data_IF_023856935781
#
_entry.id   IF_023856935781
#
_cell.length_a   1.000
_cell.length_b   1.000
_cell.length_c   1.000
_cell.angle_alpha   90.00
_cell.angle_beta   90.00
_cell.angle_gamma   90.00
#
_symmetry.space_group_name_H-M   'P 1'
#
loop_
_entity.id
_entity.type
_entity.pdbx_description
1 polymer ?
#
# COMPACT_ATOMS: atom_id res chain seq x y z
N UNK A 1 12.15 -40.35 5.03
CA UNK A 1 10.86 -39.61 4.76
C UNK A 1 10.92 -38.15 5.40
N UNK A 2 10.87 -36.95 4.56
CA UNK A 2 10.80 -35.31 5.16
C UNK A 2 9.67 -34.83 4.60
N UNK A 3 8.50 -34.67 5.51
CA UNK A 3 7.75 -33.66 4.72
C UNK A 3 8.25 -32.26 4.54
N UNK A 4 8.49 -31.97 3.09
CA UNK A 4 8.69 -30.69 3.30
C UNK A 4 7.51 -29.98 3.18
N UNK A 5 7.25 -29.32 4.20
CA UNK A 5 6.05 -27.90 4.24
C UNK A 5 5.87 -27.14 3.03
N UNK A 6 5.13 -27.60 2.01
CA UNK A 6 5.37 -26.66 0.97
C UNK A 6 4.21 -25.47 1.68
N UNK A 7 4.76 -24.50 2.03
CA UNK A 7 3.66 -23.22 2.10
C UNK A 7 3.47 -22.91 0.76
N UNK A 8 2.85 -23.20 0.21
CA UNK A 8 1.55 -22.48 -0.94
C UNK A 8 2.05 -21.02 -0.71
N UNK A 9 2.30 -20.26 -1.78
CA UNK A 9 2.26 -18.64 -1.71
C UNK A 9 1.15 -18.57 -1.57
N UNK A 10 0.73 -17.71 -0.22
CA UNK A 10 -0.20 -17.13 0.44
C UNK A 10 -0.73 -16.20 -0.73
N UNK A 11 -2.11 -16.44 -1.53
CA UNK A 11 -2.71 -16.06 -2.59
C UNK A 11 -2.92 -14.77 -1.72
N UNK A 12 -2.64 -13.14 -3.10
CA UNK A 12 -3.02 -11.72 -2.70
C UNK A 12 -4.30 -11.79 -2.24
N UNK A 13 -4.85 -11.28 -0.83
CA UNK A 13 -5.78 -11.04 -0.16
C UNK A 13 -5.78 -9.54 0.92
N UNK A 14 -4.47 -8.75 0.13
CA UNK A 14 -4.99 -7.76 1.23
C UNK A 14 -5.27 -6.80 0.09
N UNK A 15 -5.93 -6.15 -0.17
CA UNK A 15 -6.32 -4.67 -0.78
C UNK A 15 -5.22 -3.62 -0.70
N UNK A 16 -4.77 -3.00 -1.98
CA UNK A 16 -3.64 -2.05 -1.25
C UNK A 16 -4.01 -0.86 -2.59
N UNK A 17 -4.83 0.28 -2.09
CA UNK A 17 -5.62 1.21 -2.85
C UNK A 17 -5.08 2.75 -2.17
N UNK A 18 -5.64 3.53 -2.90
CA UNK A 18 -5.50 5.15 -2.88
C UNK A 18 -6.76 5.49 -2.10
N UNK A 19 -7.21 6.15 -0.82
CA UNK A 19 -8.37 6.97 -0.73
C UNK A 19 -8.21 8.26 -0.51
N UNK A 20 -9.31 9.04 0.06
CA UNK A 20 -9.05 10.01 1.17
C UNK A 20 -9.78 9.62 2.47
N UNK A 21 -9.17 10.38 3.47
CA UNK A 21 -9.58 10.17 4.58
C UNK A 21 -10.35 11.23 5.34
N UNK A 22 -11.13 11.60 6.22
CA UNK A 22 -12.00 12.01 6.82
C UNK A 22 -11.75 14.01 7.00
N UNK A 23 -10.26 13.80 6.94
CA UNK A 23 -9.79 15.54 6.35
C UNK A 23 -9.55 15.55 5.22
N UNK A 24 -9.76 14.90 4.24
CA UNK A 24 -9.65 15.18 3.05
C UNK A 24 -7.70 15.09 2.55
N UNK A 25 -7.51 14.33 3.04
CA UNK A 25 -5.77 13.71 2.85
C UNK A 25 -5.96 12.98 2.16
N UNK A 26 -5.25 12.47 0.46
CA UNK A 26 -4.82 11.64 0.17
C UNK A 26 -3.64 10.80 0.71
N UNK A 27 -4.30 9.36 1.18
CA UNK A 27 -3.37 8.28 1.82
C UNK A 27 -3.65 7.00 0.91
N UNK A 28 -2.42 6.35 1.42
CA UNK A 28 -2.56 4.84 0.71
C UNK A 28 -2.55 3.97 2.15
N UNK A 29 -3.59 2.94 1.85
CA UNK A 29 -4.15 2.01 2.38
C UNK A 29 -3.97 0.67 1.76
N UNK A 30 -3.80 -0.35 3.14
CA UNK A 30 -3.78 -1.79 2.82
C UNK A 30 -4.61 -2.58 3.98
N UNK A 31 -5.87 -3.57 3.18
CA UNK A 31 -6.78 -3.88 4.51
C UNK A 31 -5.87 -5.10 5.37
N UNK A 32 -6.33 -4.98 6.45
CA UNK A 32 -5.47 -6.21 7.50
C UNK A 32 -6.27 -7.25 7.50
N UNK A 33 -7.63 -7.03 7.72
CA UNK A 33 -8.27 -8.18 7.85
C UNK A 33 -9.06 -8.49 6.11
N UNK A 34 -8.78 -10.20 6.40
CA UNK A 34 -8.86 -10.72 5.12
C UNK A 34 -9.90 -10.84 4.57
N UNK A 35 -11.12 -11.04 5.01
CA UNK A 35 -12.76 -10.71 4.90
C UNK A 35 -13.22 -9.19 4.64
N UNK A 36 -13.56 -8.74 3.36
CA UNK A 36 -13.93 -7.49 3.22
C UNK A 36 -15.72 -7.01 3.46
N UNK A 37 -15.73 -7.53 4.93
CA UNK A 37 -17.21 -7.55 5.10
C UNK A 37 -17.32 -6.69 5.84
N UNK A 38 -18.20 -5.30 6.28
CA UNK A 38 -18.05 -4.71 7.15
C UNK A 38 -16.91 -3.36 7.37
N UNK A 39 -17.26 -3.04 8.69
CA UNK A 39 -15.75 -1.72 8.65
C UNK A 39 -14.69 -2.39 8.33
N UNK A 40 -13.74 -2.00 7.72
CA UNK A 40 -12.79 -2.96 7.45
C UNK A 40 -11.87 -1.60 8.40
N UNK A 41 -10.20 -2.69 8.93
CA UNK A 41 -9.26 -2.00 9.26
C UNK A 41 -8.09 -2.14 8.54
N UNK A 42 -7.32 -1.27 8.37
CA UNK A 42 -6.16 -0.35 7.09
C UNK A 42 -5.02 -0.08 7.76
N UNK A 43 -3.89 -0.77 7.45
CA UNK A 43 -2.84 0.28 7.45
C UNK A 43 -2.81 1.12 6.87
N UNK A 44 -2.41 2.56 7.48
CA UNK A 44 -2.48 4.10 5.99
C UNK A 44 -0.65 4.30 6.37
N UNK A 45 -0.74 4.73 4.94
CA UNK A 45 0.64 5.88 4.78
C UNK A 45 0.56 6.94 4.04
N UNK A 46 1.38 8.12 4.70
CA UNK A 46 1.51 9.29 3.96
C UNK A 46 2.79 9.95 4.07
N UNK A 47 2.50 10.77 3.13
CA UNK A 47 4.11 11.65 3.29
C UNK A 47 4.37 12.63 3.92
N UNK A 48 5.06 12.89 4.70
CA UNK A 48 4.57 14.53 5.54
C UNK A 48 5.13 15.92 4.88
N UNK A 49 5.50 17.08 5.56
CA UNK A 49 6.13 17.82 5.33
C UNK A 49 7.29 18.09 4.80
N UNK A 50 8.00 16.77 5.52
CA UNK A 50 9.85 16.72 4.92
C UNK A 50 9.66 15.85 3.99
N UNK A 51 9.01 15.28 3.67
CA UNK A 51 8.82 14.29 2.49
C UNK A 51 9.23 12.55 2.88
N UNK A 52 9.11 12.67 4.40
CA UNK A 52 9.27 11.24 5.02
C UNK A 52 7.91 10.48 5.46
N UNK A 53 7.80 8.93 5.05
CA UNK A 53 6.65 8.36 5.48
C UNK A 53 6.23 7.97 6.76
N UNK A 54 5.20 8.36 6.43
CA UNK A 54 4.47 8.36 7.95
C UNK A 54 3.62 6.59 7.88
N UNK A 55 3.36 6.32 8.95
CA UNK A 55 2.68 4.89 8.98
C UNK A 55 1.81 5.19 10.45
N UNK A 56 0.36 4.43 10.25
CA UNK A 56 -0.60 4.38 11.03
C UNK A 56 -1.18 2.75 10.72
N UNK A 57 -1.33 2.00 12.09
CA UNK A 57 -1.69 0.94 12.33
C UNK A 57 -3.46 0.75 12.51
N UNK A 58 -3.90 -0.18 11.95
CA UNK A 58 -4.69 -0.41 12.57
C UNK A 58 -6.05 0.55 12.94
N UNK A 59 -6.53 1.20 11.65
CA UNK A 59 -6.79 2.67 11.43
C UNK A 59 -8.31 2.05 10.34
N UNK A 60 -9.77 2.62 10.33
CA UNK A 60 -11.01 2.35 9.65
C UNK A 60 -10.08 2.91 8.02
N UNK A 61 -11.05 1.99 7.64
CA UNK A 61 -11.04 2.24 5.97
C UNK A 61 -11.26 3.60 5.66
N UNK A 62 -11.08 4.59 4.89
CA UNK A 62 -11.90 6.17 3.91
C UNK A 62 -12.84 5.20 3.71
N UNK A 63 -13.86 6.46 3.66
CA UNK A 63 -15.15 6.46 2.97
C UNK A 63 -15.16 6.30 1.75
N UNK A 64 -13.89 6.94 1.25
CA UNK A 64 -13.62 7.22 -0.63
C UNK A 64 -12.66 6.77 -0.76
N UNK A 65 -12.00 5.86 -1.69
CA UNK A 65 -11.24 5.13 -2.37
C UNK A 65 -11.41 5.73 -3.47
N UNK A 66 -10.54 6.06 -4.13
CA UNK A 66 -9.84 7.22 -5.25
C UNK A 66 -9.21 5.94 -5.97
N UNK A 67 -8.50 4.98 -5.97
CA UNK A 67 -8.07 3.71 -7.10
C UNK A 67 -7.68 2.84 -6.48
N UNK A 68 -8.30 1.87 -6.85
CA UNK A 68 -7.34 0.61 -6.60
C UNK A 68 -6.16 -0.08 -6.94
N UNK A 69 -5.28 -0.24 -6.68
CA UNK A 69 -3.68 -0.48 -7.11
C UNK A 69 -3.34 -1.88 -7.28
N UNK A 70 -4.31 -2.63 -6.31
CA UNK A 70 -3.62 -4.31 -6.37
C UNK A 70 -3.77 -4.72 -4.80
N UNK A 71 -3.37 -6.43 -4.62
CA UNK A 71 -3.42 -6.86 -3.92
C UNK A 71 -2.40 -7.30 -3.51
N UNK A 72 -1.89 -7.70 -2.09
CA UNK A 72 -1.01 -8.05 -1.36
C UNK A 72 -0.85 -8.96 -0.54
N UNK A 73 0.03 -10.14 -0.37
CA UNK A 73 -0.21 -11.28 0.63
C UNK A 73 -0.07 -11.28 2.11
N UNK A 74 0.65 -10.09 2.71
CA UNK A 74 0.95 -9.57 4.02
C UNK A 74 1.11 -8.63 4.45
N UNK A 75 0.08 -7.96 5.31
CA UNK A 75 0.44 -6.06 5.79
C UNK A 75 1.60 -5.56 6.61
N UNK A 76 2.54 -6.63 7.13
CA UNK A 76 3.76 -7.07 8.10
C UNK A 76 4.61 -6.66 6.91
N UNK A 77 4.60 -7.94 6.12
CA UNK A 77 5.76 -7.81 4.73
C UNK A 77 5.98 -6.36 3.71
N UNK A 78 4.32 -5.80 3.34
CA UNK A 78 4.07 -4.73 2.92
C UNK A 78 4.32 -3.62 3.42
N UNK A 79 4.59 -3.75 5.13
CA UNK A 79 4.84 -2.50 5.93
C UNK A 79 6.31 -2.52 6.11
N UNK A 80 6.99 -3.28 5.89
CA UNK A 80 8.44 -3.37 5.96
C UNK A 80 9.04 -2.67 4.49
N UNK A 81 8.19 -3.17 3.09
CA UNK A 81 8.73 -2.89 2.25
C UNK A 81 8.77 -1.28 1.76
N UNK A 82 7.45 -0.83 2.12
CA UNK A 82 7.39 0.80 2.39
C UNK A 82 8.28 1.45 3.35
N UNK A 83 8.46 1.01 4.34
CA UNK A 83 9.14 2.07 5.07
C UNK A 83 11.11 1.49 4.54
N UNK A 84 11.20 0.77 4.10
CA UNK A 84 12.33 0.27 3.32
C UNK A 84 12.96 0.85 2.25
N UNK A 85 11.69 1.58 1.53
CA UNK A 85 11.47 2.13 -0.07
C UNK A 85 11.76 3.64 1.04
N UNK A 86 13.56 3.91 0.33
CA UNK A 86 14.11 5.36 0.33
C UNK A 86 13.35 6.01 -1.12
N UNK A 87 12.64 7.17 -0.66
CA UNK A 87 12.66 8.15 -1.45
C UNK A 87 14.11 9.03 -2.08
N UNK A 88 14.12 8.78 -3.36
CA UNK A 88 15.36 10.28 -3.69
C UNK A 88 15.05 11.35 -3.34
N UNK A 89 15.63 11.90 -2.49
CA UNK A 89 14.86 13.18 -1.81
C UNK A 89 14.91 14.26 -2.69
N UNK A 90 15.83 13.81 -3.91
CA UNK A 90 15.37 14.91 -4.97
C UNK A 90 14.01 14.95 -5.85
N UNK A 91 13.32 13.97 -5.86
CA UNK A 91 11.91 13.80 -6.73
C UNK A 91 10.57 14.36 -5.95
N UNK A 92 11.16 14.77 -4.84
CA UNK A 92 9.76 14.76 -4.28
C UNK A 92 10.20 16.25 -3.44
N UNK A 93 10.76 16.90 -3.88
CA UNK A 93 11.72 18.34 -3.64
C UNK A 93 10.42 19.28 -4.74
N UNK A 94 9.67 20.19 -4.20
CA UNK A 94 8.74 21.70 -4.43
C UNK A 94 7.19 20.40 -5.01
N UNK A 95 7.07 19.12 -4.40
CA UNK A 95 6.07 18.96 -4.66
C UNK A 95 5.27 19.05 -3.48
N UNK A 96 3.70 18.97 -4.07
CA UNK A 96 2.82 19.10 -2.88
C UNK A 96 2.76 17.92 -2.36
N UNK A 97 1.92 17.34 -1.10
CA UNK A 97 1.59 16.50 -0.41
C UNK A 97 1.15 15.25 -1.19
N UNK A 98 -0.13 15.70 -1.93
CA UNK A 98 -0.56 14.84 -2.81
C UNK A 98 0.24 14.19 -4.03
N UNK A 99 1.19 15.41 -4.86
CA UNK A 99 1.45 14.84 -5.93
C UNK A 99 2.94 13.98 -5.40
N UNK A 100 3.36 14.38 -4.20
CA UNK A 100 4.55 13.77 -3.63
C UNK A 100 4.15 12.06 -3.04
N UNK A 101 3.23 11.96 -2.27
CA UNK A 101 2.39 10.97 -2.38
C UNK A 101 1.89 9.77 -3.44
N UNK A 102 1.52 10.05 -4.41
CA UNK A 102 1.67 9.50 -6.14
C UNK A 102 3.02 9.59 -6.71
N UNK A 103 3.91 10.33 -6.61
CA UNK A 103 5.01 9.99 -6.75
C UNK A 103 5.88 8.68 -6.63
N UNK A 104 5.62 8.80 -4.96
CA UNK A 104 6.26 7.64 -3.88
C UNK A 104 5.43 6.59 -4.35
N UNK A 105 4.30 6.26 -4.61
CA UNK A 105 2.89 5.32 -4.68
C UNK A 105 3.49 4.63 -6.36
N UNK A 106 4.22 5.23 -7.53
CA UNK A 106 4.49 5.20 -8.08
C UNK A 106 5.61 3.94 -8.26
N UNK A 107 6.78 4.73 -7.72
CA UNK A 107 7.99 3.89 -7.32
C UNK A 107 7.91 2.47 -6.54
N UNK A 108 6.71 2.70 -5.76
CA UNK A 108 6.56 1.32 -5.05
C UNK A 108 5.21 0.38 -5.93
N UNK A 109 4.80 1.06 -6.36
CA UNK A 109 4.47 -0.45 -7.21
C UNK A 109 4.76 -0.76 -8.30
N UNK A 110 5.77 -0.10 -8.81
CA UNK A 110 7.16 -0.58 -9.73
C UNK A 110 8.24 -1.93 -9.47
N UNK A 111 8.13 -1.75 -7.88
CA UNK A 111 9.19 -2.40 -7.31
C UNK A 111 8.45 -3.57 -6.53
N UNK A 112 7.06 -3.54 -6.55
CA UNK A 112 6.13 -4.74 -6.13
C UNK A 112 6.32 -5.89 -7.52
N UNK A 113 5.80 -4.73 -8.69
CA UNK A 113 5.86 -5.23 -9.63
C UNK A 113 7.21 -6.46 -9.83
N UNK A 114 8.27 -5.55 -9.88
CA UNK A 114 9.88 -6.34 -10.27
C UNK A 114 10.37 -7.22 -9.17
N UNK A 115 10.10 -7.14 -8.56
CA UNK A 115 10.84 -7.86 -6.81
C UNK A 115 9.77 -8.77 -6.16
N UNK A 116 8.77 -8.39 -5.78
CA UNK A 116 7.91 -8.71 -5.42
C UNK A 116 6.16 -9.69 -6.24
N UNK A 117 6.64 -10.26 -6.95
CA UNK A 117 5.69 -11.20 -8.13
C UNK A 117 4.68 -12.00 -7.58
N UNK A 118 5.24 -12.90 -6.51
CA UNK A 118 5.01 -13.93 -5.87
C UNK A 118 3.94 -13.56 -4.54
N UNK A 119 4.06 -12.08 -4.45
CA UNK A 119 3.31 -11.29 -3.24
C UNK A 119 2.05 -10.50 -3.39
N UNK A 120 2.43 -9.89 -4.67
CA UNK A 120 1.56 -8.36 -5.49
C UNK A 120 0.99 -9.22 -6.74
N UNK A 121 -0.32 -8.85 -6.82
CA UNK A 121 -1.04 -8.46 -7.95
C UNK A 121 -1.30 -7.21 -8.47
N UNK A 122 -0.75 -6.92 -9.05
CA UNK A 122 -1.25 -5.63 -9.56
C UNK A 122 -2.70 -5.55 -10.31
N UNK A 123 -3.38 -4.51 -10.20
CA UNK A 123 -4.53 -4.39 -10.62
C UNK A 123 -4.22 -2.87 -11.61
N UNK A 124 -3.76 -3.01 -12.63
CA UNK A 124 -3.64 -2.02 -13.76
C UNK A 124 -5.00 -1.78 -14.82
N UNK A 125 -5.88 -0.98 -13.92
CA UNK A 125 -6.67 -0.23 -14.58
C UNK A 125 -8.51 -0.08 -13.96
N UNK A 126 -8.46 -0.02 -13.14
CA UNK A 126 -9.85 0.16 -12.32
C UNK A 126 -9.60 1.64 -11.65
N UNK A 127 -9.54 2.79 -12.54
CA UNK A 127 -9.85 3.86 -11.81
C UNK A 127 -11.33 4.03 -11.54
N UNK A 128 -11.45 4.32 -10.36
CA UNK A 128 -13.28 4.43 -9.88
C UNK A 128 -13.84 5.36 -10.08
#
# INVERSE_FOLDING_TARGET
>A
MTPTYGVSPSRPKHMVYLGYDDIKELRLYIHTDGDMKGTHITNQYSIDDTNKLKTQESKPSPRHMVQELGWFCSPESFSSICNDLDLPQGRLQGLDQPQALRAWVQELVQILDETCADMWACNNGNIL
#
